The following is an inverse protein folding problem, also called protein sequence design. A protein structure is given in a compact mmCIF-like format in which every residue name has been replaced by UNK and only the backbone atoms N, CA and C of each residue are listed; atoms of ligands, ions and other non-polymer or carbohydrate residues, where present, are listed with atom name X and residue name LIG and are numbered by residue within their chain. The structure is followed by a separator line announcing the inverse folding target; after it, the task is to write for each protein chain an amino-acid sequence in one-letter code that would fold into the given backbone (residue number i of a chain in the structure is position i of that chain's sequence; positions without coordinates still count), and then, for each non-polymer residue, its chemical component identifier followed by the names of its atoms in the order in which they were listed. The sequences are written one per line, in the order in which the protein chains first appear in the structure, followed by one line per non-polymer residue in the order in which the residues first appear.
data_IF_792255814636
#
_entry.id   IF_792255814636
#
_cell.length_a   1.000
_cell.length_b   1.000
_cell.length_c   1.000
_cell.angle_alpha   90.00
_cell.angle_beta   90.00
_cell.angle_gamma   90.00
#
_symmetry.space_group_name_H-M   'P 1'
#
loop_
_entity.id
_entity.type
_entity.pdbx_description
1 polymer ?
#
# COMPACT_ATOMS: atom_id res chain seq x y z
N UNK A 1 36.97 25.26 27.37
CA UNK A 1 36.99 24.67 26.01
C UNK A 1 36.68 23.26 26.07
N UNK A 2 35.83 22.44 25.63
CA UNK A 2 35.34 21.49 25.97
C UNK A 2 35.53 20.20 24.45
N UNK A 3 37.03 19.41 25.38
CA UNK A 3 37.62 18.14 24.02
C UNK A 3 35.99 17.73 23.68
N UNK A 4 36.23 17.77 22.27
CA UNK A 4 35.28 16.36 21.64
C UNK A 4 35.45 15.08 21.78
N UNK A 5 35.02 13.91 22.69
CA UNK A 5 35.28 12.62 22.55
C UNK A 5 34.85 11.63 20.83
N UNK A 6 36.09 11.38 19.98
CA UNK A 6 35.70 10.66 19.30
C UNK A 6 35.69 9.17 19.99
N UNK A 7 34.13 8.82 19.25
CA UNK A 7 33.75 7.12 19.50
C UNK A 7 34.03 6.34 18.41
N UNK A 8 35.08 5.81 18.31
CA UNK A 8 35.71 4.59 16.82
C UNK A 8 34.72 3.25 17.25
N UNK A 9 33.68 4.20 16.67
CA UNK A 9 32.72 2.04 16.15
C UNK A 9 33.67 1.36 14.81
N UNK A 10 34.48 0.07 15.12
CA UNK A 10 34.84 -0.83 14.47
C UNK A 10 33.65 -1.34 14.00
N UNK A 11 34.22 -1.50 12.72
CA UNK A 11 33.44 -2.37 11.73
C UNK A 11 33.03 -3.72 12.05
N UNK A 12 32.16 -3.49 11.52
CA UNK A 12 31.20 -5.05 10.94
C UNK A 12 30.78 -5.12 9.53
N UNK A 13 31.79 -5.15 8.33
CA UNK A 13 31.19 -4.84 7.32
C UNK A 13 30.82 -5.97 6.80
N UNK A 14 29.35 -6.58 6.31
CA UNK A 14 29.49 -8.01 5.23
C UNK A 14 29.68 -7.43 4.06
N UNK A 15 30.65 -7.76 3.46
CA UNK A 15 30.57 -7.53 1.82
C UNK A 15 29.59 -8.56 1.38
N UNK A 16 29.07 -7.80 0.39
CA UNK A 16 28.04 -8.02 -0.11
C UNK A 16 28.42 -7.57 -1.51
N UNK A 17 28.41 -7.57 -2.88
CA UNK A 17 28.99 -6.65 -4.14
C UNK A 17 27.58 -6.78 -4.08
N UNK A 18 26.17 -5.94 -3.97
CA UNK A 18 25.08 -5.66 -4.33
C UNK A 18 24.85 -4.27 -3.95
N UNK A 19 24.44 -3.63 -5.35
CA UNK A 19 23.86 -2.05 -4.95
C UNK A 19 22.75 -2.08 -3.93
N UNK A 20 22.96 -0.59 -3.68
CA UNK A 20 22.11 -0.28 -2.17
C UNK A 20 20.84 -0.82 -3.00
N UNK A 21 19.94 -1.39 -2.31
CA UNK A 21 18.35 -1.64 -2.85
C UNK A 21 17.33 -0.06 -2.86
N UNK A 22 17.29 -0.20 -3.74
CA UNK A 22 16.17 1.78 -4.29
C UNK A 22 14.58 1.33 -4.24
N UNK A 23 13.92 1.93 -3.10
CA UNK A 23 12.89 1.31 -2.85
C UNK A 23 11.37 1.78 -4.68
N UNK A 24 10.99 1.29 -4.84
CA UNK A 24 10.21 1.37 -6.40
C UNK A 24 9.15 2.71 -5.65
N UNK A 25 8.88 3.38 -6.26
CA UNK A 25 7.67 4.41 -5.91
C UNK A 25 6.31 4.18 -5.76
N UNK A 26 5.88 3.34 -4.47
CA UNK A 26 4.50 2.80 -4.57
C UNK A 26 3.71 3.75 -3.97
N UNK A 27 2.68 3.69 -4.09
CA UNK A 27 2.17 4.79 -2.95
C UNK A 27 0.13 4.16 -2.69
N UNK A 28 -0.27 4.42 -2.02
CA UNK A 28 -1.63 4.42 -1.44
C UNK A 28 -2.38 5.27 -2.37
N UNK A 29 -3.05 4.83 -3.34
CA UNK A 29 -3.45 5.60 -4.40
C UNK A 29 -5.13 6.45 -3.85
N UNK A 30 -5.81 5.91 -3.57
CA UNK A 30 -7.21 5.50 -3.28
C UNK A 30 -7.59 4.73 -1.95
N UNK A 31 -8.57 5.12 -1.80
CA UNK A 31 -9.59 3.68 -1.14
C UNK A 31 -11.30 3.77 -0.79
N UNK A 32 -11.59 2.94 -0.86
CA UNK A 32 -13.41 2.65 -0.46
C UNK A 32 -13.75 1.85 0.45
N UNK A 33 -13.93 2.47 1.87
CA UNK A 33 -14.36 1.51 3.01
C UNK A 33 -15.71 1.79 3.78
N UNK A 34 -16.29 1.91 2.14
CA UNK A 34 -17.61 1.35 2.73
C UNK A 34 -18.70 1.39 1.03
N UNK A 35 -17.94 0.69 0.35
CA UNK A 35 -19.35 -0.05 -0.80
C UNK A 35 -20.07 -0.72 -0.64
N UNK A 36 -21.35 0.14 -1.13
CA UNK A 36 -22.36 -0.56 -1.60
C UNK A 36 -22.74 -0.76 -3.35
N UNK A 37 -22.71 0.06 -3.90
CA UNK A 37 -22.65 0.00 -5.52
C UNK A 37 -21.84 -0.03 -6.31
N UNK A 38 -20.30 0.36 -6.12
CA UNK A 38 -19.19 0.50 -7.02
C UNK A 38 -18.50 -0.61 -7.72
N UNK A 39 -17.22 -0.74 -7.37
CA UNK A 39 -16.88 -1.85 -7.96
C UNK A 39 -17.29 -3.12 -7.02
N UNK A 40 -17.02 -4.19 -7.99
CA UNK A 40 -17.88 -5.70 -7.63
C UNK A 40 -16.57 -6.70 -7.89
N UNK A 41 -16.23 -7.75 -6.94
CA UNK A 41 -15.81 -8.75 -7.11
C UNK A 41 -16.31 -9.82 -7.87
N UNK A 42 -15.12 -10.84 -8.29
CA UNK A 42 -15.90 -12.12 -8.84
C UNK A 42 -17.11 -12.65 -8.81
N UNK A 43 -17.22 -12.46 -6.83
CA UNK A 43 -18.99 -13.08 -6.60
C UNK A 43 -20.30 -12.40 -7.25
N UNK A 44 -19.50 -10.86 -7.34
CA UNK A 44 -20.75 -9.94 -7.62
C UNK A 44 -20.99 -8.92 -6.40
N UNK A 45 -20.29 -9.26 -5.26
CA UNK A 45 -20.64 -8.61 -3.72
C UNK A 45 -19.55 -7.40 -4.33
N UNK A 46 -20.20 -6.41 -3.23
CA UNK A 46 -19.55 -4.74 -3.36
C UNK A 46 -18.39 -4.71 -1.39
N UNK A 47 -16.97 -5.62 -1.98
CA UNK A 47 -16.33 -5.50 -0.90
C UNK A 47 -15.58 -3.91 -0.87
N UNK A 48 -15.36 -3.06 0.47
CA UNK A 48 -14.33 -2.07 0.44
C UNK A 48 -12.87 -2.61 -0.19
N UNK A 49 -12.46 -1.16 -0.60
CA UNK A 49 -11.47 -1.98 -1.85
C UNK A 49 -10.34 -0.56 -1.68
N UNK A 50 -9.11 -0.83 -1.67
CA UNK A 50 -8.11 -0.16 -1.67
C UNK A 50 -7.17 -0.31 -2.72
N UNK A 51 -6.23 0.84 -3.30
CA UNK A 51 -5.34 0.85 -4.46
C UNK A 51 -3.96 1.11 -4.13
N UNK A 52 -3.25 0.26 -4.56
CA UNK A 52 -2.01 0.91 -4.83
C UNK A 52 -1.74 1.23 -6.04
N UNK A 53 -0.63 2.21 -6.52
CA UNK A 53 -0.08 3.17 -7.60
C UNK A 53 1.29 3.07 -7.86
N UNK A 54 1.78 2.58 -8.94
CA UNK A 54 3.63 2.32 -9.26
C UNK A 54 3.66 3.65 -10.16
N UNK A 55 4.34 4.31 -9.36
CA UNK A 55 4.39 5.92 -10.00
C UNK A 55 5.95 5.56 -10.92
N UNK A 56 6.63 4.51 -10.80
CA UNK A 56 7.75 4.15 -11.33
C UNK A 56 8.01 4.07 -12.70
N UNK A 57 8.74 4.03 -13.26
CA UNK A 57 9.21 3.06 -15.27
C UNK A 57 9.32 1.86 -15.50
N UNK A 58 9.57 0.69 -13.80
CA UNK A 58 9.56 -0.46 -14.09
C UNK A 58 9.02 -0.95 -13.45
N UNK A 59 8.61 -2.58 -14.00
CA UNK A 59 7.31 -3.43 -13.16
C UNK A 59 7.79 -3.68 -11.26
N UNK A 60 6.86 -3.79 -10.80
CA UNK A 60 7.20 -3.91 -9.67
C UNK A 60 6.68 -5.01 -9.15
N UNK A 61 7.26 -6.46 -8.38
CA UNK A 61 7.00 -7.41 -7.76
C UNK A 61 6.52 -7.47 -6.74
N UNK A 62 5.28 -7.82 -6.19
CA UNK A 62 5.06 -8.03 -4.66
C UNK A 62 5.22 -8.86 -3.70
N UNK A 63 5.34 -9.95 -4.68
CA UNK A 63 5.31 -11.72 -3.74
C UNK A 63 5.82 -11.50 -2.09
N UNK A 64 7.01 -10.26 -1.92
CA UNK A 64 7.40 -10.37 -0.26
C UNK A 64 7.15 -8.66 0.56
N UNK A 65 6.01 -8.24 -0.11
CA UNK A 65 5.73 -7.20 0.06
C UNK A 65 4.61 -7.48 0.89
N UNK A 66 4.33 -6.17 1.98
CA UNK A 66 2.94 -6.60 3.21
C UNK A 66 2.11 -5.25 3.05
N UNK A 67 1.06 -5.22 3.56
CA UNK A 67 0.16 -4.13 3.98
C UNK A 67 -0.03 -4.89 5.34
N UNK A 68 -0.76 -3.36 5.78
CA UNK A 68 -1.79 -3.13 6.98
C UNK A 68 -2.65 -1.87 7.07
N UNK A 69 -3.55 -2.21 7.94
CA UNK A 69 -4.34 -1.30 8.45
C UNK A 69 -4.10 -0.74 9.69
N UNK A 70 -3.03 -2.00 10.52
CA UNK A 70 -2.86 -1.23 11.99
C UNK A 70 -1.12 -1.24 11.73
N UNK A 71 -0.68 -0.05 12.22
CA UNK A 71 0.92 0.03 11.95
C UNK A 71 1.89 -0.72 13.55
N UNK A 72 0.82 -0.94 14.55
CA UNK A 72 1.31 -2.11 15.53
C UNK A 72 1.86 -3.28 14.37
N UNK A 73 1.64 -3.85 13.65
CA UNK A 73 1.68 -5.09 12.71
C UNK A 73 2.11 -4.89 11.77
N UNK A 74 3.15 -4.15 11.17
CA UNK A 74 3.59 -3.94 9.79
C UNK A 74 3.59 -5.36 8.66
N UNK A 75 3.19 -6.49 9.02
CA UNK A 75 3.70 -7.44 8.75
C UNK A 75 2.36 -8.32 8.41
N UNK A 76 1.01 -7.55 8.85
CA UNK A 76 -0.68 -8.42 9.07
C UNK A 76 -0.68 -8.60 8.07
N UNK A 77 -0.35 -8.35 6.61
CA UNK A 77 -1.10 -9.49 5.74
C UNK A 77 0.33 -8.93 4.61
N UNK A 78 0.53 -10.18 3.71
CA UNK A 78 1.62 -10.39 2.69
C UNK A 78 0.95 -10.79 1.35
N UNK A 79 1.63 -9.86 0.28
CA UNK A 79 0.76 -9.81 -1.37
C UNK A 79 1.01 -11.62 -1.15
N UNK A 80 0.26 -11.93 -2.26
CA UNK A 80 -0.32 -13.86 -2.93
C UNK A 80 1.15 -13.40 -3.67
N UNK A 81 2.00 -14.90 -3.76
CA UNK A 81 2.77 -14.81 -4.66
C UNK A 81 2.85 -14.39 -6.24
N UNK A 82 3.47 -13.77 -6.70
CA UNK A 82 3.44 -13.81 -8.15
C UNK A 82 2.57 -12.14 -8.75
N UNK A 83 1.81 -11.58 -7.62
CA UNK A 83 1.32 -10.15 -7.42
C UNK A 83 2.19 -9.42 -8.10
N UNK A 84 1.89 -8.57 -9.38
CA UNK A 84 2.71 -7.24 -9.77
C UNK A 84 1.79 -6.03 -10.42
N UNK A 85 2.53 -5.03 -10.12
CA UNK A 85 2.33 -3.55 -10.58
C UNK A 85 3.20 -3.29 -11.91
N UNK A 86 2.62 -3.10 -12.81
CA UNK A 86 3.08 -2.37 -14.26
C UNK A 86 3.59 -1.17 -13.91
N UNK A 87 4.94 -0.65 -14.63
CA UNK A 87 5.32 0.53 -14.66
C UNK A 87 3.90 1.45 -14.89
N UNK A 88 3.87 2.74 -14.15
CA UNK A 88 2.36 3.39 -14.52
C UNK A 88 1.36 3.07 -14.13
N UNK A 89 1.27 1.36 -13.37
CA UNK A 89 0.33 0.92 -13.31
C UNK A 89 -0.33 1.00 -11.60
N UNK A 90 -1.34 0.40 -11.86
CA UNK A 90 -2.40 0.39 -10.95
C UNK A 90 -2.97 -1.01 -10.20
N UNK A 91 -3.25 -1.36 -9.24
CA UNK A 91 -3.12 -2.72 -8.38
C UNK A 91 -4.51 -2.32 -7.28
N UNK A 92 -5.82 -3.02 -7.70
CA UNK A 92 -6.75 -3.12 -6.87
C UNK A 92 -6.87 -4.01 -5.95
N UNK A 93 -7.36 -3.92 -4.56
CA UNK A 93 -7.30 -4.79 -3.48
C UNK A 93 -8.52 -4.68 -2.81
N UNK A 94 -9.11 -5.88 -2.89
CA UNK A 94 -10.35 -5.84 -1.95
C UNK A 94 -9.71 -6.17 -0.46
N UNK A 95 -10.55 -5.83 0.42
CA UNK A 95 -10.35 -5.73 1.78
C UNK A 95 -11.53 -5.92 2.73
N UNK A 96 -11.97 -7.40 2.50
CA UNK A 96 -12.84 -8.47 2.80
C UNK A 96 -12.87 -8.91 3.90
N UNK A 97 -11.90 -9.45 4.47
CA UNK A 97 -11.23 -10.60 5.07
C UNK A 97 -11.61 -11.82 4.73
N UNK A 98 -11.85 -11.93 3.02
CA UNK A 98 -12.15 -12.77 2.62
C UNK A 98 -10.62 -13.92 1.63
N UNK A 99 -10.68 -15.22 1.89
CA UNK A 99 -9.86 -15.95 1.06
C UNK A 99 -9.54 -15.24 -0.42
N UNK A 100 -8.23 -15.25 -0.84
CA UNK A 100 -7.79 -14.67 -2.46
C UNK A 100 -9.25 -15.46 -3.21
N UNK A 101 -9.29 -14.69 -4.23
CA UNK A 101 -9.94 -15.27 -5.60
C UNK A 101 -9.29 -15.27 -6.79
N UNK A 102 -9.16 -16.34 -7.49
CA UNK A 102 -8.54 -16.24 -8.90
C UNK A 102 -8.33 -15.30 -9.57
N UNK A 103 -7.51 -14.36 -9.87
CA UNK A 103 -7.49 -13.14 -10.88
C UNK A 103 -7.85 -11.70 -9.53
N UNK A 104 -7.89 -11.98 -8.26
CA UNK A 104 -8.03 -10.87 -7.55
C UNK A 104 -7.25 -10.76 -6.69
N UNK A 105 -7.11 -9.75 -5.70
CA UNK A 105 -6.44 -10.14 -4.81
C UNK A 105 -7.31 -9.70 -3.47
N UNK A 106 -7.19 -10.41 -2.28
CA UNK A 106 -8.12 -9.83 -1.41
C UNK A 106 -7.09 -9.83 -0.13
N UNK A 107 -7.48 -9.06 0.63
CA UNK A 107 -6.87 -8.61 2.08
C UNK A 107 -7.02 -9.66 3.25
N UNK A 108 -6.96 -10.55 4.10
CA UNK A 108 -7.23 -10.91 5.45
C UNK A 108 -8.24 -9.75 6.42
N UNK A 109 -8.20 -8.33 5.98
CA UNK A 109 -8.45 -7.26 6.60
C UNK A 109 -9.89 -6.85 6.06
N UNK A 110 -10.35 -5.74 6.93
CA UNK A 110 -10.98 -5.00 6.66
C UNK A 110 -10.70 -3.63 6.48
N UNK A 111 -11.18 -2.19 5.98
CA UNK A 111 -11.81 -1.31 6.19
C UNK A 111 -12.26 -0.54 7.27
N UNK A 112 -11.99 -0.13 8.29
CA UNK A 112 -12.85 0.74 8.79
C UNK A 112 -13.62 1.84 8.64
N UNK A 113 -14.91 2.02 8.36
CA UNK A 113 -15.59 2.93 7.98
C UNK A 113 -15.59 4.31 8.55
N UNK A 114 -15.22 4.05 10.41
CA UNK A 114 -14.91 5.20 11.50
C UNK A 114 -13.48 5.34 11.10
N UNK A 115 -12.54 5.07 10.35
CA UNK A 115 -11.29 5.94 9.68
C UNK A 115 -10.36 4.81 10.56
N UNK A 116 -9.01 4.57 9.77
CA UNK A 116 -7.93 4.40 10.28
C UNK A 116 -6.47 4.66 9.45
N UNK A 117 -5.40 3.94 9.76
CA UNK A 117 -4.19 3.97 9.29
C UNK A 117 -3.81 2.73 8.23
N UNK A 118 -3.61 3.13 6.09
CA UNK A 118 -3.18 1.70 6.00
C UNK A 118 -1.77 2.11 5.89
N UNK A 119 -1.01 1.34 5.63
CA UNK A 119 0.53 1.39 5.25
C UNK A 119 1.09 0.01 4.44
N UNK A 120 1.65 0.32 3.25
CA UNK A 120 2.45 -0.72 2.43
C UNK A 120 4.01 -0.51 2.84
N UNK A 121 4.65 -1.72 3.24
CA UNK A 121 6.31 -1.89 3.67
C UNK A 121 6.28 -2.51 2.20
N UNK A 122 7.77 -2.27 2.09
CA UNK A 122 8.82 -3.29 0.86
C UNK A 122 8.91 -4.95 1.52
N UNK A 123 10.15 -5.72 0.42
CA UNK A 123 10.01 -6.66 0.75
C UNK A 123 10.72 -7.21 2.70
N UNK A 124 9.78 -7.99 3.58
CA UNK A 124 9.54 -8.16 4.12
C UNK A 124 11.46 -9.21 4.61
N UNK A 125 12.14 -8.51 5.29
CA UNK A 125 13.63 -8.54 5.21
C UNK A 125 13.58 -7.65 6.76
N UNK A 126 14.95 -7.71 6.89
CA UNK A 126 15.16 -7.80 8.26
C UNK A 126 14.64 -5.86 8.52
N UNK A 127 15.07 -5.15 7.53
CA UNK A 127 14.63 -3.97 7.59
C UNK A 127 13.41 -3.05 7.21
N UNK A 128 12.50 -4.17 6.62
CA UNK A 128 10.81 -3.77 6.30
C UNK A 128 10.41 -2.42 6.11
N UNK A 129 11.34 -1.79 4.89
CA UNK A 129 11.01 -0.27 4.70
C UNK A 129 9.80 -0.24 4.56
N UNK A 130 9.59 1.25 4.87
CA UNK A 130 8.10 1.64 5.19
C UNK A 130 7.99 2.56 3.44
N UNK A 131 7.16 2.27 2.36
CA UNK A 131 6.89 2.61 1.22
C UNK A 131 6.00 4.06 1.45
N UNK A 132 4.62 3.39 1.74
CA UNK A 132 4.14 4.61 1.47
C UNK A 132 2.92 4.42 3.20
N UNK A 133 1.85 5.45 3.75
CA UNK A 133 0.97 5.18 4.48
C UNK A 133 0.32 6.62 4.61
N UNK A 134 -1.05 6.21 4.74
CA UNK A 134 -2.58 7.27 4.87
C UNK A 134 -3.11 7.30 6.07
N UNK A 135 -3.72 7.67 6.74
CA UNK A 135 -4.57 7.86 7.40
C UNK A 135 -5.78 8.67 6.82
N UNK A 136 -6.88 7.70 7.14
CA UNK A 136 -7.84 8.26 6.58
C UNK A 136 -9.29 8.50 7.78
N UNK A 137 -10.16 9.68 7.43
CA UNK A 137 -11.21 10.04 8.34
C UNK A 137 -12.37 8.69 8.33
N UNK A 138 -13.59 8.77 9.18
CA UNK A 138 -14.82 8.59 8.57
C UNK A 138 -15.16 8.57 7.37
N UNK A 139 -15.42 7.40 6.56
CA UNK A 139 -15.42 7.60 4.91
C UNK A 139 -17.50 7.87 4.84
N UNK A 140 -17.46 8.11 3.67
CA UNK A 140 -19.17 8.08 3.07
C UNK A 140 -19.14 6.87 2.37
N UNK A 141 -20.47 6.04 2.04
CA UNK A 141 -20.56 4.70 1.27
C UNK A 141 -20.45 5.47 -0.06
N UNK A 142 -19.65 4.88 -0.82
CA UNK A 142 -18.98 4.79 -2.59
C UNK A 142 -18.43 6.18 -2.95
N UNK A 143 -18.40 6.73 -1.96
CA UNK A 143 -16.92 7.62 -2.00
C UNK A 143 -15.79 7.28 -1.78
N UNK A 144 -14.06 7.45 -2.75
CA UNK A 144 -13.14 7.78 -2.27
C UNK A 144 -12.37 8.25 -1.49
N UNK A 145 -11.65 7.74 -0.60
CA UNK A 145 -10.53 9.03 -0.07
C UNK A 145 -8.98 8.85 -1.42
N UNK A 146 -9.14 10.14 -2.25
CA UNK A 146 -8.07 9.50 -2.99
C UNK A 146 -7.30 11.00 -3.53
N UNK A 147 -6.10 10.08 -3.89
CA UNK A 147 -4.87 10.99 -3.99
C UNK A 147 -5.64 12.19 -5.04
N UNK A 148 -4.56 13.57 -4.93
CA UNK A 148 -5.78 14.45 -5.83
C UNK A 148 -4.57 15.54 -6.13
N UNK A 149 -3.43 15.51 -6.75
CA UNK A 149 -3.78 14.80 -7.94
C UNK A 149 -3.00 13.36 -7.97
N UNK A 150 -3.65 12.61 -9.00
CA UNK A 150 -3.50 10.89 -8.96
C UNK A 150 -2.26 10.59 -8.61
N UNK A 151 -1.49 9.61 -7.59
CA UNK A 151 -0.47 9.38 -6.79
C UNK A 151 0.38 10.69 -6.09
N UNK A 152 0.33 11.54 -6.33
CA UNK A 152 1.14 12.77 -5.97
C UNK A 152 0.51 13.55 -4.79
N UNK A 153 -0.60 14.00 -5.10
CA UNK A 153 -1.43 14.93 -4.18
C UNK A 153 -1.49 14.40 -2.95
N UNK A 154 -2.13 15.35 -1.85
CA UNK A 154 -2.98 15.39 -0.90
C UNK A 154 -4.02 14.09 -1.31
N UNK A 155 -4.91 14.26 -0.12
CA UNK A 155 -6.27 13.08 -0.09
C UNK A 155 -7.14 14.31 -0.01
N UNK A 156 -8.48 13.57 -1.47
CA UNK A 156 -9.10 14.57 -0.94
C UNK A 156 -10.61 13.34 -0.22
N UNK A 157 -11.66 14.01 0.42
CA UNK A 157 -12.76 13.08 0.94
C UNK A 157 -13.98 12.71 0.10
N UNK A 158 -14.28 13.93 -0.95
CA UNK A 158 -15.17 13.43 -1.72
C UNK A 158 -15.32 13.36 -3.58
N UNK A 159 -14.10 12.10 -3.83
CA UNK A 159 -13.59 11.64 -4.69
C UNK A 159 -14.73 10.71 -5.38
N UNK A 160 -14.64 10.52 -6.74
CA UNK A 160 -15.42 9.72 -7.24
C UNK A 160 -14.46 8.68 -7.28
N UNK A 161 -14.69 7.25 -7.20
CA UNK A 161 -13.73 6.49 -7.25
C UNK A 161 -13.44 5.54 -8.66
N UNK A 162 -12.10 5.29 -9.15
CA UNK A 162 -11.80 5.27 -10.05
C UNK A 162 -10.54 3.93 -10.18
N UNK A 163 -11.52 3.07 -9.36
CA UNK A 163 -10.69 1.55 -9.63
C UNK A 163 -9.89 1.27 -10.41
N UNK A 164 -8.17 1.39 -10.66
CA UNK A 164 -7.78 0.80 -11.98
C UNK A 164 -7.04 1.81 -12.97
N UNK A 165 -7.50 2.86 -12.50
CA UNK A 165 -7.60 4.14 -13.21
C UNK A 165 -6.84 5.28 -12.50
N UNK A 166 -6.77 6.45 -13.21
CA UNK A 166 -5.66 8.03 -12.66
C UNK A 166 -6.97 8.37 -11.68
N UNK A 167 -7.08 9.21 -10.66
CA UNK A 167 -7.54 9.49 -10.45
C UNK A 167 -8.04 10.99 -10.82
N UNK A 168 -9.54 11.72 -10.96
CA UNK A 168 -9.84 12.95 -11.59
C UNK A 168 -10.55 13.86 -11.15
#
# INVERSE_FOLDING_TARGET
MRAWIAILAVLGACKGEGGAWVPPDLVVNELVASNASGLQDASGAFPDWLEIANLGDEDVELSSYTLTDDSTLPQKWSFPAGTSIPAGGYLVIFADGDPAEPGEVHTTFRLEILGEELAIFGPATEDLPLLDQVTYPAQTTDVAWARMPDGTGEFAADATPTPGAANE
#
